data_IF_231499464405
#
_entry.id   IF_231499464405
#
_cell.length_a   1.000
_cell.length_b   1.000
_cell.length_c   1.000
_cell.angle_alpha   90.00
_cell.angle_beta   90.00
_cell.angle_gamma   90.00
#
_symmetry.space_group_name_H-M   'P 1'
#
loop_
_entity.id
_entity.type
_entity.pdbx_description
1 polymer ?
#
# COMPACT_ATOMS: atom_id res chain seq x y z
N UNK A 1 -22.76 -3.60 -9.34
CA UNK A 1 -21.11 -3.83 -9.23
C UNK A 1 -20.97 -4.61 -9.50
N UNK A 2 -20.22 -5.86 -10.38
CA UNK A 2 -20.14 -7.19 -10.63
C UNK A 2 -19.26 -7.56 -9.13
N UNK A 3 -20.03 -8.76 -8.86
CA UNK A 3 -19.93 -9.40 -7.83
C UNK A 3 -18.39 -10.53 -8.42
N UNK A 4 -17.57 -9.73 -8.14
CA UNK A 4 -16.12 -10.27 -7.64
C UNK A 4 -16.41 -11.92 -7.59
N UNK A 5 -16.02 -12.80 -8.24
CA UNK A 5 -16.44 -13.97 -7.38
C UNK A 5 -15.25 -14.40 -6.79
N UNK A 6 -15.37 -15.84 -6.10
CA UNK A 6 -13.83 -15.95 -5.04
C UNK A 6 -12.63 -16.31 -5.55
N UNK A 7 -12.09 -16.59 -6.75
CA UNK A 7 -11.23 -16.72 -7.31
C UNK A 7 -10.66 -15.30 -8.16
N UNK A 8 -11.87 -14.31 -7.82
CA UNK A 8 -11.63 -12.99 -8.74
C UNK A 8 -10.10 -12.58 -8.76
N UNK A 9 -9.04 -12.40 -8.31
CA UNK A 9 -7.72 -11.98 -8.73
C UNK A 9 -7.31 -12.97 -9.74
N UNK A 10 -7.50 -14.29 -9.76
CA UNK A 10 -6.97 -15.09 -10.86
C UNK A 10 -8.17 -14.77 -12.07
N UNK A 11 -8.88 -14.90 -12.00
CA UNK A 11 -9.60 -14.66 -13.27
C UNK A 11 -9.77 -13.04 -13.67
N UNK A 12 -8.81 -11.85 -12.96
CA UNK A 12 -8.91 -11.11 -13.41
C UNK A 12 -8.02 -10.54 -14.68
N UNK A 13 -7.36 -11.57 -14.83
CA UNK A 13 -5.77 -11.88 -15.64
C UNK A 13 -5.85 -12.66 -16.79
N UNK A 14 -6.90 -13.40 -16.88
CA UNK A 14 -7.79 -14.49 -17.58
C UNK A 14 -7.84 -13.90 -19.33
N UNK A 15 -8.05 -14.85 -20.41
CA UNK A 15 -8.53 -13.86 -21.49
C UNK A 15 -10.00 -13.13 -21.04
N UNK A 16 -10.33 -11.94 -21.16
CA UNK A 16 -11.58 -11.35 -21.13
C UNK A 16 -11.36 -10.80 -19.71
N UNK A 17 -10.66 -11.08 -19.00
CA UNK A 17 -10.24 -10.75 -17.25
C UNK A 17 -10.26 -8.90 -17.84
N UNK A 18 -10.66 -8.08 -16.11
CA UNK A 18 -10.61 -7.17 -16.24
C UNK A 18 -9.07 -6.22 -16.30
N UNK A 19 -8.17 -7.23 -16.24
CA UNK A 19 -6.66 -6.60 -16.62
C UNK A 19 -6.33 -6.99 -17.97
N UNK A 20 -6.69 -8.03 -18.87
CA UNK A 20 -6.67 -7.94 -20.42
C UNK A 20 -5.81 -7.03 -21.00
N UNK A 21 -6.07 -5.68 -20.83
CA UNK A 21 -5.96 -4.38 -21.17
C UNK A 21 -4.23 -4.40 -21.84
N UNK A 22 -4.22 -4.11 -22.60
CA UNK A 22 -2.30 -4.29 -22.65
C UNK A 22 -2.16 -3.14 -21.85
N UNK A 23 -2.40 -1.77 -21.43
CA UNK A 23 -1.83 -0.73 -20.68
C UNK A 23 -2.21 -1.00 -19.21
N UNK A 24 -2.43 -2.55 -19.02
CA UNK A 24 -2.28 -3.19 -17.70
C UNK A 24 -1.45 -4.18 -17.33
N UNK A 25 -0.76 -4.61 -18.91
CA UNK A 25 0.26 -5.45 -18.80
C UNK A 25 1.15 -5.56 -17.50
N UNK A 26 1.80 -5.02 -17.14
CA UNK A 26 2.46 -5.07 -15.55
C UNK A 26 1.96 -5.29 -14.55
N UNK A 27 0.64 -5.12 -14.47
CA UNK A 27 -0.38 -5.73 -13.18
C UNK A 27 -0.65 -7.04 -13.22
N UNK A 28 -0.77 -7.64 -14.93
CA UNK A 28 -1.53 -8.80 -15.50
C UNK A 28 -0.08 -9.83 -15.22
N UNK A 29 1.03 -9.37 -15.52
CA UNK A 29 2.15 -10.24 -15.29
C UNK A 29 2.59 -10.56 -14.20
N UNK A 30 2.35 -9.69 -13.13
CA UNK A 30 2.52 -9.58 -11.34
C UNK A 30 1.68 -10.78 -11.35
N UNK A 31 0.61 -10.86 -11.40
CA UNK A 31 -0.23 -11.64 -10.82
C UNK A 31 0.02 -13.16 -11.46
N UNK A 32 -0.37 -13.00 -13.04
CA UNK A 32 -0.09 -14.21 -13.67
C UNK A 32 1.36 -15.37 -13.27
N UNK A 33 2.67 -14.57 -12.64
CA UNK A 33 3.67 -14.97 -12.45
C UNK A 33 3.36 -15.31 -10.76
N UNK A 34 2.66 -14.72 -10.09
CA UNK A 34 2.89 -15.52 -8.56
C UNK A 34 1.29 -16.59 -8.56
N UNK A 35 0.59 -16.47 -9.78
CA UNK A 35 -0.23 -17.65 -9.82
C UNK A 35 -0.35 -18.67 -10.60
N UNK A 36 1.37 -18.98 -11.70
CA UNK A 36 1.76 -19.78 -11.85
C UNK A 36 2.62 -20.31 -11.42
N UNK A 37 3.73 -19.71 -10.22
CA UNK A 37 4.11 -20.28 -9.15
C UNK A 37 3.66 -21.30 -8.07
N UNK A 38 2.31 -20.71 -7.66
CA UNK A 38 1.68 -21.17 -6.48
C UNK A 38 0.84 -22.65 -7.52
N UNK A 39 0.68 -22.80 -8.36
CA UNK A 39 0.08 -23.95 -8.64
C UNK A 39 1.22 -24.46 -9.37
N UNK A 40 2.41 -24.42 -9.56
CA UNK A 40 3.33 -25.16 -10.25
C UNK A 40 4.03 -26.22 -8.88
N UNK A 41 3.64 -25.02 -7.87
CA UNK A 41 3.97 -26.30 -6.07
C UNK A 41 2.76 -26.91 -5.70
N UNK A 42 1.77 -27.26 -6.51
CA UNK A 42 0.61 -27.83 -5.66
C UNK A 42 -0.03 -27.19 -4.73
N UNK A 43 -0.02 -25.89 -4.18
CA UNK A 43 -0.17 -24.94 -3.39
C UNK A 43 -1.25 -23.68 -3.36
N UNK A 44 -1.67 -23.63 -4.40
CA UNK A 44 -2.61 -22.62 -5.07
C UNK A 44 -3.55 -22.47 -4.45
N UNK A 45 -4.12 -21.46 -3.45
CA UNK A 45 -5.58 -21.42 -2.87
C UNK A 45 -5.51 -19.61 -3.41
N UNK A 46 -6.77 -19.00 -3.35
CA UNK A 46 -7.12 -17.44 -3.60
C UNK A 46 -6.85 -16.79 -2.58
N UNK A 47 -6.35 -16.78 -1.16
CA UNK A 47 -5.68 -16.39 0.20
C UNK A 47 -4.44 -16.21 -0.26
N UNK A 48 -3.56 -17.54 -1.07
CA UNK A 48 -2.01 -17.17 -0.95
C UNK A 48 -1.96 -16.42 -2.03
N UNK A 49 -2.80 -16.71 -3.31
CA UNK A 49 -2.35 -15.54 -3.97
C UNK A 49 -2.12 -14.18 -3.82
N UNK A 50 -3.75 -13.75 -2.94
CA UNK A 50 -3.54 -12.91 -2.52
C UNK A 50 -2.26 -12.05 -1.36
N UNK A 51 -1.60 -13.12 -0.88
CA UNK A 51 -1.21 -13.01 0.02
C UNK A 51 0.46 -12.54 -0.62
N UNK A 52 0.87 -13.24 -2.08
CA UNK A 52 2.33 -13.51 -2.47
C UNK A 52 2.04 -11.93 -3.30
N UNK A 53 0.86 -10.88 -3.53
CA UNK A 53 0.87 -10.08 -3.76
C UNK A 53 1.93 -9.18 -3.19
N UNK A 54 2.70 -7.96 -4.03
CA UNK A 54 3.40 -6.91 -3.21
C UNK A 54 2.73 -5.66 -2.73
N UNK A 55 2.99 -4.83 -1.66
CA UNK A 55 2.17 -3.83 -1.79
C UNK A 55 2.41 -2.67 -2.57
N UNK A 56 3.95 -2.71 -3.76
CA UNK A 56 3.59 -2.33 -4.90
C UNK A 56 1.82 -2.52 -5.52
N UNK A 57 1.81 -4.18 -6.38
CA UNK A 57 0.18 -4.02 -6.40
C UNK A 57 -0.75 -3.91 -5.53
N UNK A 58 -0.84 -3.74 -4.52
CA UNK A 58 -2.38 -3.05 -4.00
C UNK A 58 -1.93 -1.39 -4.11
N UNK A 59 -1.11 -0.57 -4.41
CA UNK A 59 -0.83 0.54 -4.19
C UNK A 59 -1.45 0.67 -5.51
N UNK A 60 -1.54 0.14 -6.89
CA UNK A 60 -1.23 0.44 -8.21
C UNK A 60 -2.83 0.14 -8.57
N UNK A 61 -3.43 -0.61 -7.76
CA UNK A 61 -5.22 -0.83 -7.79
C UNK A 61 -5.66 0.38 -7.76
N UNK A 62 -5.18 1.93 -7.03
CA UNK A 62 -5.89 2.82 -6.61
C UNK A 62 -5.26 3.76 -8.29
N UNK A 63 -4.53 3.29 -8.78
CA UNK A 63 -4.29 4.06 -10.23
C UNK A 63 -5.27 4.01 -11.37
N UNK A 64 -5.61 4.67 -11.97
CA UNK A 64 -7.02 5.12 -12.36
C UNK A 64 -7.44 4.52 -13.25
N UNK A 65 -6.76 3.46 -13.89
CA UNK A 65 -6.74 2.42 -14.92
C UNK A 65 -7.31 1.50 -14.04
N UNK A 66 -6.77 0.62 -13.26
CA UNK A 66 -6.90 -0.33 -12.44
C UNK A 66 -8.36 -0.09 -11.61
N UNK A 67 -8.18 0.77 -10.95
CA UNK A 67 -9.22 1.66 -10.24
C UNK A 67 -10.72 1.28 -11.00
N UNK A 68 -10.67 2.03 -12.22
CA UNK A 68 -11.77 1.87 -13.02
C UNK A 68 -12.07 0.78 -13.30
N UNK A 69 -11.43 -0.17 -14.08
CA UNK A 69 -11.73 -1.79 -14.00
C UNK A 69 -11.89 -2.65 -12.95
N UNK A 70 -11.26 -2.19 -11.61
CA UNK A 70 -12.15 -2.83 -10.51
C UNK A 70 -13.32 -2.56 -9.86
N UNK A 71 -14.23 -1.30 -11.21
CA UNK A 71 -15.73 -0.91 -10.70
C UNK A 71 -15.42 0.13 -9.38
N UNK A 72 -14.16 1.15 -9.53
CA UNK A 72 -14.31 1.60 -8.54
C UNK A 72 -14.64 1.46 -6.99
N UNK A 73 -14.71 0.52 -6.70
CA UNK A 73 -15.12 0.06 -5.64
C UNK A 73 -14.07 0.17 -4.25
N UNK A 74 -12.93 0.35 -4.65
CA UNK A 74 -11.72 0.03 -3.60
C UNK A 74 -11.56 1.18 -2.85
N UNK A 75 -12.58 2.40 -2.89
CA UNK A 75 -12.39 3.57 -1.90
C UNK A 75 -12.86 3.01 -0.79
N UNK A 76 -13.91 2.13 -0.63
CA UNK A 76 -14.86 0.84 0.32
C UNK A 76 -13.99 0.60 1.31
N UNK A 77 -12.84 0.37 1.17
CA UNK A 77 -11.59 -0.48 1.89
C UNK A 77 -11.26 0.92 3.27
N UNK A 78 -11.56 2.44 2.79
CA UNK A 78 -11.12 3.58 3.79
C UNK A 78 -12.80 4.40 4.00
N UNK A 79 -13.92 3.35 4.76
CA UNK A 79 -14.97 4.03 5.21
C UNK A 79 -15.13 5.27 6.17
N UNK A 80 -14.01 5.12 6.84
CA UNK A 80 -13.92 6.54 7.60
C UNK A 80 -12.99 7.63 6.91
N UNK A 81 -12.41 7.42 5.73
CA UNK A 81 -12.06 8.92 4.96
C UNK A 81 -12.84 9.83 4.83
N UNK A 82 -12.06 11.22 5.59
CA UNK A 82 -12.82 12.18 5.16
C UNK A 82 -13.63 12.32 3.98
N UNK A 83 -14.62 13.39 4.19
CA UNK A 83 -15.26 14.31 2.80
C UNK A 83 -14.43 14.61 1.96
N UNK A 84 -14.33 14.45 0.27
CA UNK A 84 -14.03 15.61 -0.62
C UNK A 84 -14.42 17.10 -0.80
N UNK A 85 -13.50 18.12 -0.38
CA UNK A 85 -13.81 19.51 -0.29
C UNK A 85 -13.48 20.01 -1.50
N UNK A 86 -13.70 21.19 -1.51
CA UNK A 86 -13.06 21.63 -2.87
C UNK A 86 -11.63 22.11 -3.21
N UNK A 87 -10.83 22.01 -1.75
CA UNK A 87 -9.73 21.94 -1.84
C UNK A 87 -8.97 20.84 -1.11
N UNK A 88 -9.35 19.82 -0.87
CA UNK A 88 -9.06 18.36 -1.13
C UNK A 88 -10.04 17.70 -1.38
N UNK A 89 -9.47 16.50 -2.38
CA UNK A 89 -10.27 15.56 -3.02
C UNK A 89 -9.60 13.86 -2.69
N UNK A 90 -10.39 13.45 -1.18
CA UNK A 90 -10.04 12.61 -1.03
C UNK A 90 -10.82 11.15 -2.06
N UNK A 91 -10.18 10.90 -3.30
CA UNK A 91 -10.30 9.56 -4.17
C UNK A 91 -9.16 8.65 -4.38
N UNK A 92 -9.70 8.60 -5.49
CA UNK A 92 -8.49 6.99 -5.84
C UNK A 92 -6.93 7.58 -5.90
N UNK A 93 -6.88 8.79 -6.67
CA UNK A 93 -5.40 9.50 -7.16
C UNK A 93 -4.76 9.79 -5.17
N UNK A 94 -5.79 10.25 -4.63
CA UNK A 94 -5.65 11.13 -3.37
C UNK A 94 -5.08 9.64 -2.50
N UNK A 95 -5.47 8.17 -2.20
CA UNK A 95 -4.87 7.25 -1.60
C UNK A 95 -3.87 6.82 -2.31
N UNK A 96 -3.80 6.79 -4.06
CA UNK A 96 -2.50 6.22 -4.48
C UNK A 96 -1.08 7.10 -4.19
N UNK A 97 -1.31 8.00 -4.23
CA UNK A 97 -0.05 9.05 -3.57
C UNK A 97 0.65 9.16 -1.97
N UNK A 98 -0.69 9.07 -1.23
CA UNK A 98 -0.52 8.28 -0.16
C UNK A 98 0.34 7.03 0.06
N UNK A 99 -0.16 6.00 -0.68
CA UNK A 99 0.96 4.46 -0.24
C UNK A 99 1.36 4.40 -1.28
N UNK A 100 2.07 5.36 -1.96
CA UNK A 100 3.21 5.59 -3.09
C UNK A 100 3.96 6.10 -1.42
N UNK A 101 4.02 7.16 -1.13
CA UNK A 101 5.17 7.36 0.11
C UNK A 101 4.96 6.52 0.85
N UNK A 102 4.19 5.36 1.49
CA UNK A 102 4.61 4.38 2.22
C UNK A 102 5.05 3.46 1.71
N UNK A 103 5.11 3.14 -0.12
CA UNK A 103 6.15 2.41 -0.46
C UNK A 103 7.59 3.26 -0.38
N UNK A 104 7.24 4.11 -0.84
CA UNK A 104 9.27 4.58 -0.66
C UNK A 104 9.66 4.52 0.31
N UNK A 105 9.27 5.08 1.33
CA UNK A 105 9.78 4.54 2.70
C UNK A 105 10.13 3.23 2.80
N UNK A 106 9.07 1.94 2.69
CA UNK A 106 9.52 0.94 3.17
C UNK A 106 10.96 0.80 1.96
N UNK A 107 10.42 1.02 0.80
CA UNK A 107 11.83 0.83 -0.20
C UNK A 107 13.32 1.59 0.73
N UNK A 108 13.40 2.22 1.03
CA UNK A 108 14.23 3.15 1.86
C UNK A 108 15.22 2.34 2.46
N UNK A 109 14.07 1.89 3.56
CA UNK A 109 13.93 0.84 4.87
C UNK A 109 14.66 -0.33 4.57
N UNK A 110 14.14 -0.96 3.25
CA UNK A 110 14.66 -1.69 2.81
C UNK A 110 16.23 -2.31 2.01
N UNK A 111 16.77 -1.08 1.20
CA UNK A 111 17.68 -0.78 0.62
C UNK A 111 18.72 -0.05 2.18
N UNK A 112 18.48 -0.04 3.33
CA UNK A 112 19.07 0.31 4.45
C UNK A 112 19.64 1.94 4.40
N UNK A 113 19.00 2.63 3.34
CA UNK A 113 19.05 4.29 3.12
C UNK A 113 18.75 4.77 5.01
N UNK A 114 19.83 5.93 4.80
CA UNK A 114 19.96 6.50 6.20
C UNK A 114 18.79 7.62 6.29
N UNK A 115 17.47 7.18 6.97
CA UNK A 115 16.11 7.57 6.93
C UNK A 115 15.98 8.72 8.44
N UNK A 116 17.29 8.77 9.50
CA UNK A 116 16.98 9.98 9.91
C UNK A 116 17.99 11.08 9.99
N UNK A 117 17.98 11.16 8.76
CA UNK A 117 18.95 12.32 8.80
C UNK A 117 18.44 13.51 7.51
N UNK A 118 18.19 14.57 7.68
CA UNK A 118 18.03 15.81 7.06
C UNK A 118 19.00 14.84 5.21
N UNK A 119 17.64 15.19 4.47
CA UNK A 119 18.19 15.03 2.87
C UNK A 119 19.59 15.84 2.76
N UNK A 120 20.45 14.92 1.91
CA UNK A 120 21.92 15.43 1.89
C UNK A 120 22.75 16.31 2.73
N UNK A 121 22.25 16.17 3.85
CA UNK A 121 22.85 16.55 5.43
C UNK A 121 23.20 15.46 6.13
N UNK A 122 24.19 15.53 7.39
CA UNK A 122 24.76 14.67 7.84
C UNK A 122 24.06 15.17 9.63
N UNK A 123 23.25 16.06 9.42
CA UNK A 123 22.26 16.50 10.63
C UNK A 123 21.15 15.20 11.03
N UNK A 124 21.19 15.03 12.11
CA UNK A 124 20.13 13.89 12.55
C UNK A 124 18.64 14.97 12.35
N UNK A 125 17.69 14.21 11.85
CA UNK A 125 16.12 15.14 11.54
C UNK A 125 15.22 13.36 11.12
N UNK A 126 14.52 13.46 12.49
CA UNK A 126 13.55 12.14 13.04
C UNK A 126 12.00 12.84 11.91
N UNK A 127 12.21 13.94 11.58
CA UNK A 127 10.82 14.51 11.83
C UNK A 127 10.22 14.09 9.99
N UNK A 128 11.11 14.05 9.38
CA UNK A 128 9.87 12.74 7.74
C UNK A 128 9.78 11.63 8.63
N UNK A 129 10.01 10.72 9.29
CA UNK A 129 9.93 9.33 9.59
C UNK A 129 8.40 9.84 10.30
N UNK A 130 8.30 10.93 11.84
CA UNK A 130 7.29 10.72 12.24
C UNK A 130 6.13 11.36 11.47
N UNK A 131 6.58 12.08 10.74
CA UNK A 131 5.45 12.37 9.64
C UNK A 131 4.88 11.30 8.44
N UNK A 132 5.66 10.44 8.16
CA UNK A 132 5.26 9.26 7.35
C UNK A 132 4.57 8.01 8.08
N UNK A 133 4.82 8.11 9.31
CA UNK A 133 4.03 7.37 10.60
C UNK A 133 3.09 7.88 10.91
N UNK A 134 2.56 8.94 11.31
CA UNK A 134 1.86 9.61 11.12
C UNK A 134 0.67 9.21 9.92
N UNK A 135 1.08 9.55 9.00
CA UNK A 135 0.31 8.89 7.61
C UNK A 135 -0.38 7.68 7.57
N UNK A 136 0.77 6.97 7.96
CA UNK A 136 -0.01 5.40 8.12
C UNK A 136 -0.94 4.74 8.95
N UNK A 137 -0.61 5.57 10.18
CA UNK A 137 -1.79 5.46 11.47
C UNK A 137 -3.41 6.19 10.96
N UNK A 138 -2.83 7.26 10.13
CA UNK A 138 -4.25 7.83 9.33
C UNK A 138 -5.00 6.87 8.43
N UNK A 139 -3.95 6.40 7.48
CA UNK A 139 -4.48 5.35 6.41
C UNK A 139 -5.38 4.23 7.24
N UNK A 140 -4.61 3.80 8.60
CA UNK A 140 -5.11 2.98 9.46
C UNK A 140 -6.61 3.22 9.77
N UNK A 141 -6.32 4.24 10.85
CA UNK A 141 -7.75 4.85 11.39
C UNK A 141 -8.92 4.97 9.85
N UNK A 142 -8.83 5.02 8.74
CA UNK A 142 -9.50 5.24 7.80
C UNK A 142 -9.76 4.01 7.14
N UNK A 143 -9.04 2.69 7.26
CA UNK A 143 -9.39 1.60 7.24
C UNK A 143 -10.26 1.23 8.05
N UNK A 144 -10.78 2.03 9.10
CA UNK A 144 -11.29 1.43 10.88
C UNK A 144 -10.49 0.47 11.41
N UNK A 145 -8.73 0.52 11.23
CA UNK A 145 -8.09 -0.77 12.03
C UNK A 145 -7.65 0.39 13.36
N UNK A 146 -8.19 0.21 14.26
CA UNK A 146 -7.40 0.53 15.93
C UNK A 146 -5.41 -0.15 15.63
N UNK A 147 -4.94 0.75 15.60
CA UNK A 147 -3.29 0.57 15.13
C UNK A 147 -2.81 0.47 15.81
N UNK A 148 -3.21 1.15 17.13
CA UNK A 148 -2.78 0.74 18.88
C UNK A 148 -3.11 -0.79 19.18
N UNK A 149 -3.81 -1.11 18.66
CA UNK A 149 -4.32 -2.25 19.27
C UNK A 149 -3.29 -3.63 18.54
N UNK A 150 -3.95 -3.44 17.38
CA UNK A 150 -2.71 -4.17 16.19
C UNK A 150 -0.99 -4.07 16.31
N UNK A 151 -0.68 -3.48 16.36
CA UNK A 151 0.64 -2.75 16.70
C UNK A 151 1.25 -2.78 18.19
N UNK A 152 0.24 -3.23 19.30
CA UNK A 152 0.51 -3.39 20.31
C UNK A 152 2.12 -4.27 21.23
N UNK A 153 3.12 -3.80 21.49
CA UNK A 153 3.83 -4.42 22.08
C UNK A 153 5.42 -3.88 20.77
N UNK A 154 5.30 -3.54 19.53
CA UNK A 154 5.77 -3.70 18.67
C UNK A 154 6.21 -2.31 17.93
N UNK A 155 5.05 -0.92 18.60
CA UNK A 155 5.12 0.14 18.05
C UNK A 155 6.45 1.18 19.12
N UNK A 156 7.33 1.21 18.46
CA UNK A 156 8.22 1.70 18.91
C UNK A 156 9.03 3.15 18.54
N UNK A 157 8.26 3.50 17.26
CA UNK A 157 8.70 4.92 16.31
C UNK A 157 8.90 5.48 17.36
N UNK A 158 7.90 6.07 17.82
CA UNK A 158 7.98 7.57 18.55
C UNK A 158 9.35 7.65 19.95
N UNK A 159 9.63 6.49 20.37
CA UNK A 159 10.34 6.46 21.75
C UNK A 159 11.61 6.28 20.72
N UNK A 160 12.05 5.98 19.83
CA UNK A 160 13.26 5.56 19.13
C UNK A 160 13.67 6.70 18.22
N UNK A 161 12.94 7.73 18.06
CA UNK A 161 12.86 9.05 17.40
C UNK A 161 13.20 9.95 18.48
N UNK A 162 12.35 9.92 19.73
CA UNK A 162 12.95 10.55 20.98
C UNK A 162 14.64 10.37 21.48
N UNK A 163 14.46 9.16 21.40
CA UNK A 163 16.16 8.62 21.38
C UNK A 163 17.33 9.15 20.40
N UNK A 164 16.72 9.09 19.43
CA UNK A 164 17.95 9.49 18.41
C UNK A 164 17.73 10.68 18.41
N UNK A 165 16.63 12.03 18.61
CA UNK A 165 16.86 13.46 18.65
C UNK A 165 17.98 13.85 19.68
N UNK A 166 17.92 12.87 21.23
CA UNK A 166 19.05 12.90 21.90
C UNK A 166 19.87 12.99 21.60
N UNK A 167 21.00 12.67 20.79
CA UNK A 167 21.98 12.47 19.94
C UNK A 167 22.48 13.65 19.11
N UNK A 168 21.63 14.61 19.22
CA UNK A 168 21.68 16.31 18.55
C UNK A 168 22.55 16.79 19.38
N UNK A 169 24.30 16.71 18.92
CA UNK A 169 25.11 17.46 20.13
C UNK A 169 25.00 19.13 19.68
#
# INVERSE_FOLDING_TARGET
VPTLGENWLKDSVQDNGIFSNGRMNETRKIIEKAYNRLNRQGIYSHSKLIAEMEFGVWKYMFSSLQYRATGQCLLRAFPNKPRSSVAVQYNNAYIFNELDKVNSLRNRIAHHEPICFRLHASEIDTSYIVNEYQKIQTLFSWMGIDSRSMLYGLDHVQSVCAKINSLKG
#
